data_IF_536108946001
#
_entry.id   IF_536108946001
#
_cell.length_a   1.000
_cell.length_b   1.000
_cell.length_c   1.000
_cell.angle_alpha   90.00
_cell.angle_beta   90.00
_cell.angle_gamma   90.00
#
_symmetry.space_group_name_H-M   'P 1'
#
loop_
_entity.id
_entity.type
_entity.pdbx_description
1 polymer ?
#
# COMPACT_ATOMS: atom_id res chain seq x y z
N UNK A 1 -10.68 18.22 -7.69
CA UNK A 1 -10.36 19.09 -8.33
C UNK A 1 -10.32 18.83 -10.46
N UNK A 2 -10.74 20.24 -10.98
CA UNK A 2 -10.29 19.83 -12.45
C UNK A 2 -9.72 21.28 -13.02
N UNK A 3 -9.22 20.42 -14.00
CA UNK A 3 -8.14 21.50 -15.14
C UNK A 3 -9.07 22.13 -15.93
N UNK A 4 -8.49 23.34 -15.97
CA UNK A 4 -9.15 24.94 -16.47
C UNK A 4 -8.38 25.53 -17.33
N UNK A 5 -8.57 25.94 -18.24
CA UNK A 5 -7.47 27.62 -18.62
C UNK A 5 -8.13 28.64 -18.41
N UNK A 6 -7.91 30.02 -17.75
CA UNK A 6 -8.37 30.82 -18.07
C UNK A 6 -7.40 32.32 -18.18
N UNK A 7 -7.71 32.84 -19.15
CA UNK A 7 -6.85 33.76 -19.52
C UNK A 7 -5.81 33.26 -20.28
N UNK A 8 -5.77 31.94 -20.74
CA UNK A 8 -4.73 31.75 -21.26
C UNK A 8 -3.43 31.00 -20.37
N UNK A 9 -3.80 30.98 -19.16
CA UNK A 9 -3.46 30.14 -18.13
C UNK A 9 -3.88 29.00 -17.46
N UNK A 10 -3.00 27.95 -17.14
CA UNK A 10 -3.35 27.07 -16.42
C UNK A 10 -3.91 27.09 -15.26
N UNK A 11 -5.32 26.67 -14.50
CA UNK A 11 -5.82 26.58 -13.85
C UNK A 11 -6.51 25.58 -13.15
N UNK A 12 -6.58 25.10 -11.73
CA UNK A 12 -7.47 24.11 -10.75
C UNK A 12 -8.63 24.76 -10.41
N UNK A 13 -9.93 24.30 -10.87
CA UNK A 13 -11.11 24.22 -10.28
C UNK A 13 -11.86 23.38 -9.38
N UNK A 14 -12.32 23.88 -8.62
CA UNK A 14 -13.17 23.29 -7.66
C UNK A 14 -14.51 23.59 -7.88
N UNK A 15 -15.68 22.87 -8.25
CA UNK A 15 -16.99 23.29 -8.44
C UNK A 15 -18.05 22.32 -7.98
N UNK A 16 -18.98 22.98 -6.75
CA UNK A 16 -19.83 22.12 -5.91
C UNK A 16 -21.02 22.34 -7.06
N UNK A 17 -21.46 21.45 -7.40
CA UNK A 17 -22.61 21.96 -8.02
C UNK A 17 -23.77 21.99 -7.02
N UNK A 18 -24.43 23.12 -7.25
CA UNK A 18 -25.66 24.08 -6.81
C UNK A 18 -26.46 23.36 -6.13
N UNK A 19 -26.79 22.10 -7.08
CA UNK A 19 -28.08 21.24 -6.44
C UNK A 19 -27.97 20.39 -5.05
N UNK A 20 -26.73 19.95 -4.80
CA UNK A 20 -26.15 19.88 -3.35
C UNK A 20 -25.80 20.68 -2.29
N UNK A 21 -25.50 21.73 -2.76
CA UNK A 21 -25.50 23.03 -1.39
C UNK A 21 -26.22 23.60 -0.75
N UNK A 22 -27.61 23.12 -1.11
CA UNK A 22 -28.89 23.11 -0.11
C UNK A 22 -29.04 22.31 1.09
N UNK A 23 -28.23 21.82 0.94
CA UNK A 23 -28.59 20.85 2.33
C UNK A 23 -27.21 20.86 3.14
N UNK A 24 -26.02 21.63 3.22
CA UNK A 24 -25.88 21.84 4.57
C UNK A 24 -24.61 23.35 4.06
N UNK A 25 -24.44 24.16 5.59
CA UNK A 25 -23.35 25.36 5.55
C UNK A 25 -21.82 24.91 5.01
N UNK A 26 -21.84 24.90 3.20
CA UNK A 26 -20.27 24.87 2.97
C UNK A 26 -19.20 25.40 3.27
N UNK A 27 -18.04 24.48 3.73
CA UNK A 27 -16.94 24.98 4.28
C UNK A 27 -16.17 25.92 3.18
N UNK A 28 -16.53 26.11 1.98
CA UNK A 28 -15.75 26.90 0.91
C UNK A 28 -16.81 27.27 -0.11
N UNK A 29 -16.57 28.30 -1.01
CA UNK A 29 -17.69 29.10 -2.05
C UNK A 29 -17.85 27.99 -3.07
N UNK A 30 -18.86 27.96 -3.46
CA UNK A 30 -19.29 27.03 -4.78
C UNK A 30 -18.82 26.51 -6.25
N UNK A 31 -17.34 28.01 -5.97
CA UNK A 31 -16.15 27.70 -7.42
C UNK A 31 -14.83 28.16 -6.59
N UNK A 32 -13.77 27.34 -6.49
CA UNK A 32 -12.56 27.77 -6.50
C UNK A 32 -11.11 28.15 -7.46
N UNK A 33 -11.06 28.86 -7.73
CA UNK A 33 -10.06 28.90 -8.43
C UNK A 33 -8.41 28.70 -8.20
N UNK A 34 -7.53 27.55 -8.32
CA UNK A 34 -6.24 27.94 -8.26
C UNK A 34 -5.23 27.96 -9.53
N UNK A 35 -4.31 29.03 -9.71
CA UNK A 35 -3.19 29.08 -10.51
C UNK A 35 -2.25 28.12 -10.34
N UNK A 36 -2.31 27.29 -11.57
CA UNK A 36 -0.72 26.32 -11.34
C UNK A 36 0.33 26.76 -10.77
N UNK A 37 0.68 28.12 -11.95
CA UNK A 37 2.10 28.61 -11.60
C UNK A 37 2.55 29.04 -10.37
N UNK A 38 1.30 28.88 -9.25
CA UNK A 38 1.28 29.27 -7.81
C UNK A 38 1.85 27.79 -7.07
N UNK A 39 1.16 26.93 -7.62
CA UNK A 39 1.33 25.13 -6.55
C UNK A 39 3.14 24.98 -7.38
N UNK A 40 3.17 24.66 -8.31
CA UNK A 40 3.67 23.88 -9.29
C UNK A 40 5.52 24.32 -8.74
N UNK A 41 6.26 25.22 -8.65
CA UNK A 41 7.24 25.60 -8.25
C UNK A 41 7.46 25.33 -6.66
N UNK A 42 6.40 25.49 -5.79
CA UNK A 42 6.00 24.94 -4.22
C UNK A 42 6.27 23.56 -4.11
N UNK A 43 5.45 22.80 -5.32
CA UNK A 43 5.35 21.08 -5.14
C UNK A 43 6.71 20.60 -5.76
N UNK A 44 7.55 21.19 -6.86
CA UNK A 44 9.00 20.82 -6.97
C UNK A 44 10.04 20.92 -6.16
N UNK A 45 10.08 22.05 -5.13
CA UNK A 45 10.68 22.34 -4.04
C UNK A 45 10.44 21.33 -3.48
N UNK A 46 8.60 20.69 -2.99
CA UNK A 46 9.09 19.87 -1.54
C UNK A 46 9.29 18.16 -2.08
N UNK A 47 9.17 18.26 -3.43
CA UNK A 47 9.50 17.06 -4.07
C UNK A 47 11.06 16.77 -4.13
N UNK A 48 11.84 17.93 -4.58
CA UNK A 48 13.10 17.52 -4.16
C UNK A 48 13.96 17.73 -3.08
N UNK A 49 13.44 18.06 -2.18
CA UNK A 49 13.58 18.06 -0.38
C UNK A 49 13.86 16.33 0.06
N UNK A 50 11.69 15.99 -0.14
CA UNK A 50 11.37 14.83 0.41
C UNK A 50 12.52 14.10 -0.02
N UNK A 51 12.89 14.00 -1.59
CA UNK A 51 13.39 12.96 -2.52
C UNK A 51 15.05 13.42 -2.43
N UNK A 52 15.71 14.10 -1.64
CA UNK A 52 16.69 14.30 -1.58
C UNK A 52 17.49 12.52 -1.55
N UNK A 53 18.59 12.37 -1.61
CA UNK A 53 19.40 11.28 -1.33
C UNK A 53 19.32 11.15 -0.04
N UNK A 54 20.14 12.04 0.21
CA UNK A 54 20.57 12.00 2.26
C UNK A 54 18.78 11.75 2.85
N UNK A 55 18.22 12.36 1.67
CA UNK A 55 16.52 12.26 2.90
C UNK A 55 16.55 10.68 2.70
N UNK A 56 16.29 10.22 1.83
CA UNK A 56 15.49 8.99 1.03
C UNK A 56 16.07 7.73 1.87
N UNK A 57 17.56 7.81 1.73
CA UNK A 57 18.30 7.22 2.36
C UNK A 57 17.91 6.95 4.39
N UNK A 58 18.13 7.82 4.85
CA UNK A 58 17.44 7.92 5.73
C UNK A 58 16.26 7.32 6.53
N UNK A 59 14.96 7.72 5.49
CA UNK A 59 14.02 7.17 5.69
C UNK A 59 13.55 5.86 5.03
N UNK A 60 14.26 5.44 4.36
CA UNK A 60 14.42 3.75 3.88
C UNK A 60 15.26 3.22 4.82
N UNK A 61 15.91 3.55 5.27
CA UNK A 61 16.39 2.73 6.80
C UNK A 61 16.00 2.83 7.91
N UNK A 62 15.00 3.76 7.95
CA UNK A 62 14.42 3.75 9.06
C UNK A 62 13.21 2.89 9.26
N UNK A 63 12.66 2.62 7.90
CA UNK A 63 11.49 1.58 7.33
C UNK A 63 12.14 0.87 7.53
N UNK A 64 13.50 0.20 7.10
CA UNK A 64 14.32 -0.90 7.60
C UNK A 64 14.66 -1.18 8.61
N UNK A 65 14.40 -0.59 9.71
CA UNK A 65 14.87 -0.55 11.09
C UNK A 65 13.82 -1.14 11.91
N UNK A 66 12.82 -0.32 11.43
CA UNK A 66 10.98 -0.71 12.04
C UNK A 66 10.51 -2.25 11.51
N UNK A 67 10.97 -2.53 10.26
CA UNK A 67 10.07 -3.95 9.81
C UNK A 67 10.81 -4.82 10.91
N UNK A 68 12.86 -4.56 10.50
CA UNK A 68 13.22 -5.91 11.47
C UNK A 68 12.81 -5.52 12.96
N UNK A 69 12.37 -4.76 13.48
CA UNK A 69 11.78 -4.83 15.32
C UNK A 69 10.64 -4.91 14.90
N UNK A 70 9.82 -5.40 14.02
CA UNK A 70 8.75 -6.21 13.82
C UNK A 70 8.80 -7.46 13.11
N UNK A 71 9.68 -8.23 13.22
CA UNK A 71 10.16 -9.67 12.70
C UNK A 71 10.54 -10.12 14.27
N UNK A 72 10.09 -9.97 15.38
CA UNK A 72 9.64 -10.55 16.57
C UNK A 72 8.90 -11.96 15.76
N UNK A 73 9.27 -13.47 16.61
CA UNK A 73 8.32 -14.34 16.10
C UNK A 73 6.89 -14.12 17.03
N UNK A 74 5.77 -13.75 15.88
CA UNK A 74 4.41 -13.53 16.26
C UNK A 74 3.72 -14.92 16.84
N UNK A 75 3.59 -14.83 18.15
CA UNK A 75 3.12 -16.33 18.66
C UNK A 75 1.70 -16.85 18.32
N UNK A 76 1.30 -16.15 17.24
CA UNK A 76 0.58 -17.25 16.48
C UNK A 76 1.15 -17.87 15.26
N UNK A 77 2.29 -17.65 14.72
CA UNK A 77 3.07 -18.34 13.94
C UNK A 77 3.63 -19.60 14.67
N UNK A 78 4.07 -19.59 15.83
CA UNK A 78 4.48 -20.71 15.85
C UNK A 78 3.75 -21.79 16.74
N UNK A 79 2.47 -21.20 16.87
CA UNK A 79 1.40 -22.09 17.63
C UNK A 79 0.41 -22.03 16.12
N UNK A 80 0.50 -21.52 15.17
CA UNK A 80 0.13 -22.16 13.84
C UNK A 80 1.27 -23.50 13.16
N UNK A 81 2.18 -23.66 13.49
CA UNK A 81 3.26 -24.72 13.10
C UNK A 81 3.36 -25.76 14.02
N UNK A 82 3.22 -25.33 14.99
CA UNK A 82 2.61 -26.63 16.17
C UNK A 82 1.49 -27.42 16.38
N UNK A 83 0.15 -26.44 15.53
CA UNK A 83 -0.74 -26.78 14.90
C UNK A 83 -0.74 -28.23 14.11
N UNK A 84 -0.17 -27.30 12.94
CA UNK A 84 0.52 -28.43 12.14
C UNK A 84 0.69 -29.70 12.33
N UNK A 85 2.06 -29.87 13.15
CA UNK A 85 2.90 -31.04 13.94
C UNK A 85 2.10 -31.74 14.42
N UNK A 86 1.03 -31.26 15.37
CA UNK A 86 0.23 -31.83 15.88
C UNK A 86 -1.33 -32.64 15.04
N UNK A 87 -1.23 -31.96 13.82
CA UNK A 87 -2.49 -32.87 13.17
C UNK A 87 -1.85 -33.71 12.18
N UNK A 88 -0.40 -33.75 11.44
CA UNK A 88 0.31 -34.71 11.32
C UNK A 88 0.68 -35.95 12.14
N UNK A 89 1.02 -35.52 13.48
CA UNK A 89 1.20 -36.71 14.46
C UNK A 89 -0.31 -37.57 14.41
N UNK A 90 -1.41 -36.53 14.85
CA UNK A 90 -2.59 -37.24 15.06
C UNK A 90 -3.04 -38.11 13.41
N UNK A 91 -2.71 -37.60 12.63
CA UNK A 91 -3.11 -38.11 11.27
C UNK A 91 -2.71 -39.65 11.05
N UNK A 92 -1.30 -39.55 11.33
CA UNK A 92 0.16 -41.07 11.34
C UNK A 92 -0.90 -41.74 12.34
N UNK A 93 -1.53 -41.33 13.66
CA UNK A 93 -1.94 -42.48 14.79
C UNK A 93 -2.92 -43.25 14.24
N UNK A 94 -4.25 -41.90 13.60
CA UNK A 94 -5.48 -42.79 13.01
C UNK A 94 -5.42 -43.82 12.20
N UNK A 95 -4.15 -43.65 11.36
CA UNK A 95 -3.65 -44.55 10.37
C UNK A 95 -3.60 -45.93 11.22
N UNK A 96 -2.73 -45.68 12.16
CA UNK A 96 -2.26 -47.38 12.61
C UNK A 96 -3.68 -47.76 13.64
N UNK A 97 -4.36 -46.88 14.16
CA UNK A 97 -5.81 -47.56 14.79
C UNK A 97 -6.71 -47.87 13.71
N UNK A 98 -6.72 -47.63 12.00
CA UNK A 98 -7.17 -48.47 11.72
C UNK A 98 -6.68 -49.66 11.22
N UNK A 99 -5.45 -49.87 10.99
CA UNK A 99 -4.73 -50.58 10.59
C UNK A 99 -5.08 -52.03 11.97
N UNK A 100 -5.33 -51.75 13.04
CA UNK A 100 -5.89 -52.53 14.09
C UNK A 100 -7.01 -52.62 14.20
N UNK A 101 -7.83 -52.49 13.18
CA UNK A 101 -9.01 -52.75 13.22
C UNK A 101 -10.43 -51.90 13.89
N UNK A 102 -9.63 -50.53 14.07
CA UNK A 102 -11.28 -49.71 14.50
C UNK A 102 -12.01 -49.16 13.57
N UNK A 103 -13.01 -48.54 13.52
CA UNK A 103 -14.45 -48.61 13.16
C UNK A 103 -14.01 -47.60 12.04
N UNK A 104 -13.69 -47.98 10.50
CA UNK A 104 -13.61 -46.84 9.26
C UNK A 104 -14.64 -45.76 9.74
N UNK A 105 -15.83 -45.81 10.00
CA UNK A 105 -16.79 -44.49 9.86
C UNK A 105 -16.05 -43.33 11.10
N UNK A 106 -15.99 -44.23 12.39
CA UNK A 106 -15.42 -43.13 13.37
C UNK A 106 -13.70 -42.75 12.67
N UNK A 107 -12.67 -43.70 12.60
CA UNK A 107 -11.66 -42.83 12.15
C UNK A 107 -11.62 -41.88 10.75
N UNK A 108 -12.63 -42.01 9.94
CA UNK A 108 -12.99 -41.09 9.22
C UNK A 108 -13.23 -39.96 9.37
N UNK A 109 -14.14 -39.30 10.46
CA UNK A 109 -15.06 -38.37 11.15
C UNK A 109 -13.02 -37.65 11.94
N UNK A 110 -12.43 -38.41 12.55
CA UNK A 110 -11.37 -37.77 12.98
C UNK A 110 -10.15 -37.63 11.70
N UNK A 111 -10.50 -37.97 11.00
CA UNK A 111 -9.53 -37.84 9.78
C UNK A 111 -10.13 -35.87 9.29
N UNK A 112 -11.10 -36.35 9.03
CA UNK A 112 -12.07 -35.12 8.55
C UNK A 112 -11.76 -33.73 9.05
N UNK A 113 -11.55 -33.87 10.80
CA UNK A 113 -11.43 -33.32 11.31
C UNK A 113 -9.93 -32.35 11.38
N UNK A 114 -9.21 -33.22 11.49
CA UNK A 114 -7.50 -33.02 11.64
C UNK A 114 -7.06 -32.34 10.49
N UNK A 115 -7.58 -32.75 9.53
CA UNK A 115 -7.26 -31.96 8.16
C UNK A 115 -7.95 -30.89 8.06
N UNK A 116 -9.46 -30.14 8.23
CA UNK A 116 -9.75 -29.10 8.63
C UNK A 116 -9.18 -28.20 9.55
N UNK A 117 -8.43 -28.81 10.93
CA UNK A 117 -7.51 -27.72 11.52
C UNK A 117 -6.56 -27.43 11.22
N UNK A 118 -5.77 -28.16 10.13
CA UNK A 118 -4.56 -28.51 9.60
C UNK A 118 -4.77 -27.64 8.54
N UNK A 119 -5.61 -27.62 7.78
CA UNK A 119 -6.35 -26.18 6.65
C UNK A 119 -6.26 -24.93 7.39
N UNK A 120 -7.17 -24.77 8.47
CA UNK A 120 -6.83 -23.55 8.92
C UNK A 120 -5.69 -22.96 9.48
N UNK A 121 -4.62 -23.84 9.88
CA UNK A 121 -3.52 -23.28 10.59
C UNK A 121 -2.78 -23.33 9.47
N UNK A 122 -2.53 -24.10 8.49
CA UNK A 122 -2.03 -23.46 6.97
C UNK A 122 -2.35 -22.09 6.52
N UNK A 123 -3.84 -22.24 6.51
CA UNK A 123 -4.38 -20.36 5.95
C UNK A 123 -4.20 -19.49 6.75
N UNK A 124 -3.71 -19.73 7.94
CA UNK A 124 -3.22 -19.11 9.36
C UNK A 124 -1.60 -18.58 8.66
N UNK A 125 -1.18 -19.31 8.49
CA UNK A 125 0.61 -19.37 8.11
C UNK A 125 0.60 -18.57 7.21
N UNK A 126 -0.16 -18.97 5.72
CA UNK A 126 -0.40 -18.05 4.24
C UNK A 126 -0.55 -16.65 4.98
N UNK A 127 -2.00 -16.16 5.42
CA UNK A 127 -2.03 -15.20 5.92
C UNK A 127 -0.65 -13.87 6.90
N UNK A 128 -0.76 -15.19 7.63
CA UNK A 128 0.77 -14.27 8.69
C UNK A 128 2.32 -13.62 7.47
N UNK A 129 2.12 -14.74 6.61
CA UNK A 129 3.24 -14.45 5.90
C UNK A 129 3.01 -13.31 4.78
N UNK A 130 1.87 -13.10 4.10
CA UNK A 130 1.37 -12.50 3.58
C UNK A 130 1.41 -10.81 3.95
N UNK A 131 0.89 -11.09 5.18
CA UNK A 131 0.79 -9.89 6.32
C UNK A 131 2.95 -9.72 6.50
N UNK A 132 3.60 -9.88 6.28
CA UNK A 132 4.69 -9.47 6.71
C UNK A 132 5.22 -9.31 5.48
N UNK A 133 5.22 -7.42 5.07
CA UNK A 133 6.71 -6.54 4.69
C UNK A 133 8.05 -6.96 4.49
N UNK A 134 8.58 -7.99 3.12
CA UNK A 134 10.23 -8.40 3.29
C UNK A 134 10.61 -6.92 3.63
N UNK A 135 11.75 -7.42 4.89
CA UNK A 135 12.08 -6.55 4.76
C UNK A 135 13.10 -5.65 3.98
N UNK A 136 13.38 -4.35 3.91
CA UNK A 136 14.02 -3.68 2.08
C UNK A 136 15.43 -4.59 2.58
N UNK A 137 16.04 -4.70 1.52
CA UNK A 137 17.75 -5.48 1.37
C UNK A 137 18.08 -4.42 1.35
N UNK A 138 19.46 -4.32 1.41
CA UNK A 138 20.54 -2.41 1.18
C UNK A 138 20.36 -2.52 -0.44
N UNK A 139 20.31 -3.48 -0.91
CA UNK A 139 20.11 -3.39 -2.42
C UNK A 139 18.91 -2.87 -3.48
N UNK A 140 17.93 -3.61 -2.53
CA UNK A 140 16.89 -2.49 -2.57
C UNK A 140 16.69 -1.21 -2.38
N UNK A 141 17.19 -0.99 -1.12
CA UNK A 141 17.26 0.50 -0.71
C UNK A 141 18.17 1.07 -1.67
N UNK A 142 19.56 0.74 -1.83
CA UNK A 142 20.13 1.39 -3.19
C UNK A 142 19.65 2.03 -4.67
N UNK A 143 18.80 0.60 -4.99
CA UNK A 143 18.18 1.10 -6.04
C UNK A 143 16.92 1.90 -5.97
N UNK A 144 16.14 2.06 -4.85
CA UNK A 144 15.04 3.31 -4.56
C UNK A 144 15.94 4.12 -4.39
N UNK A 145 16.84 4.70 -3.89
CA UNK A 145 17.39 5.55 -3.71
C UNK A 145 17.75 6.45 -5.26
N UNK A 146 18.35 5.39 -6.30
CA UNK A 146 18.70 5.56 -7.48
C UNK A 146 17.66 6.05 -8.63
N UNK A 147 16.52 5.73 -8.36
CA UNK A 147 15.27 5.70 -9.34
C UNK A 147 14.89 6.81 -8.81
N UNK A 148 14.38 7.45 -7.79
CA UNK A 148 13.73 8.17 -7.44
C UNK A 148 14.81 9.34 -6.93
N UNK A 149 16.02 9.27 -7.02
CA UNK A 149 17.05 10.47 -7.40
C UNK A 149 16.63 11.00 -9.14
N UNK A 150 16.92 10.18 -9.75
CA UNK A 150 16.86 10.12 -11.55
C UNK A 150 15.65 11.03 -11.65
N UNK A 151 14.21 10.51 -11.38
CA UNK A 151 13.48 11.61 -11.39
C UNK A 151 13.45 12.24 -10.70
N UNK A 152 13.97 12.68 -9.67
CA UNK A 152 14.01 14.19 -8.97
C UNK A 152 14.75 14.96 -9.87
N UNK A 153 15.54 14.59 -10.43
CA UNK A 153 16.92 15.34 -11.29
C UNK A 153 15.82 15.45 -12.25
N UNK A 154 15.06 14.61 -13.05
CA UNK A 154 14.58 14.95 -14.48
C UNK A 154 13.38 16.14 -13.93
N UNK A 155 13.01 15.99 -12.88
CA UNK A 155 12.14 17.09 -12.35
C UNK A 155 12.45 18.61 -12.53
N UNK A 156 13.59 18.54 -12.22
CA UNK A 156 14.08 19.60 -11.81
C UNK A 156 14.81 20.33 -12.95
N UNK A 157 14.87 19.46 -14.11
CA UNK A 157 15.59 19.88 -15.41
C UNK A 157 14.59 20.19 -16.61
N UNK A 158 13.50 18.83 -16.21
CA UNK A 158 12.34 19.52 -17.19
C UNK A 158 11.04 21.13 -16.89
N UNK A 159 10.78 21.12 -18.93
CA UNK A 159 9.99 22.47 -19.25
C UNK A 159 9.15 22.00 -18.62
N UNK A 160 8.13 22.92 -17.86
CA UNK A 160 6.53 22.69 -17.84
C UNK A 160 5.58 21.68 -18.29
N UNK A 161 5.79 21.74 -19.58
CA UNK A 161 4.66 21.02 -20.30
C UNK A 161 4.89 19.53 -20.17
N UNK A 162 6.41 18.98 -19.88
CA UNK A 162 6.72 17.68 -19.88
C UNK A 162 6.89 17.38 -18.18
N UNK A 163 6.28 18.15 -17.29
CA UNK A 163 6.54 17.20 -15.97
C UNK A 163 5.39 16.87 -15.37
N UNK A 164 4.03 16.66 -16.21
CA UNK A 164 2.62 16.12 -15.92
C UNK A 164 3.46 14.57 -16.21
N UNK A 165 3.98 13.91 -16.85
CA UNK A 165 4.50 12.46 -16.47
C UNK A 165 5.49 12.23 -15.06
N UNK A 166 5.97 12.77 -14.92
CA UNK A 166 6.92 12.94 -13.81
C UNK A 166 6.37 13.03 -12.11
N UNK A 167 5.23 13.84 -12.66
CA UNK A 167 4.11 14.45 -11.01
C UNK A 167 3.43 12.91 -11.28
N UNK A 168 3.03 11.90 -12.36
CA UNK A 168 2.42 10.87 -12.25
C UNK A 168 3.42 9.63 -11.71
N UNK A 169 4.55 9.93 -12.05
CA UNK A 169 5.40 8.61 -11.46
C UNK A 169 5.58 8.80 -10.56
N UNK A 170 5.63 10.07 -9.20
CA UNK A 170 5.65 10.40 -8.26
C UNK A 170 4.03 10.12 -7.67
N UNK A 171 3.44 9.48 -8.23
CA UNK A 171 1.61 9.08 -7.73
C UNK A 171 1.30 10.60 -6.73
N UNK A 172 1.57 11.14 -6.84
CA UNK A 172 0.89 12.66 -6.06
C UNK A 172 -0.51 12.70 -5.88
N UNK A 173 -0.99 12.86 -4.98
CA UNK A 173 -2.78 13.29 -4.61
C UNK A 173 -2.52 14.21 -4.15
N UNK A 174 -3.18 15.67 -4.52
CA UNK A 174 -2.75 16.91 -3.87
C UNK A 174 -4.31 17.22 -3.38
N UNK A 175 -4.77 17.29 -2.02
CA UNK A 175 -5.59 18.24 -1.52
C UNK A 175 -5.44 19.74 -0.80
N UNK A 176 -6.78 20.70 -1.63
CA UNK A 176 -6.65 22.13 -0.87
C UNK A 176 -7.66 21.92 0.01
N UNK A 177 -6.96 22.85 0.96
CA UNK A 177 -7.86 23.22 1.93
C UNK A 177 -8.01 24.73 2.01
N UNK A 178 -9.20 25.24 1.19
CA UNK A 178 -9.56 26.97 1.11
C UNK A 178 -9.64 27.60 2.51
N UNK A 179 -10.08 27.19 3.62
CA UNK A 179 -10.23 27.71 4.74
C UNK A 179 -8.30 28.09 5.25
N UNK A 180 -7.26 27.18 5.55
CA UNK A 180 -6.35 27.49 5.93
C UNK A 180 -5.17 27.92 4.57
N UNK A 181 -5.85 27.99 3.19
CA UNK A 181 -5.12 28.29 2.04
C UNK A 181 -3.77 27.67 2.17
N UNK A 182 -4.04 26.13 2.62
CA UNK A 182 -3.09 25.01 2.32
C UNK A 182 -3.33 24.22 1.40
N UNK A 183 -2.24 23.50 0.59
CA UNK A 183 -2.01 22.44 -0.08
C UNK A 183 -1.50 21.13 0.63
N UNK A 184 -2.07 20.15 1.04
CA UNK A 184 -1.30 18.73 1.24
C UNK A 184 -1.10 17.92 0.40
N UNK A 185 -0.15 17.83 0.03
CA UNK A 185 0.39 16.93 -0.53
C UNK A 185 0.94 15.19 -0.20
N UNK A 186 0.29 14.49 -0.80
CA UNK A 186 0.72 12.99 -0.58
C UNK A 186 1.48 12.59 -1.66
N UNK A 187 2.31 11.39 -1.73
CA UNK A 187 3.40 10.78 -2.67
C UNK A 187 2.85 9.34 -2.90
N UNK A 188 2.62 8.52 -3.78
CA UNK A 188 2.78 6.86 -3.74
C UNK A 188 3.61 7.26 -4.88
N UNK A 189 4.95 6.78 -4.89
CA UNK A 189 6.08 6.78 -5.73
C UNK A 189 6.28 4.99 -6.36
N UNK A 190 5.36 4.85 -7.81
CA UNK A 190 5.20 3.28 -8.22
C UNK A 190 6.74 3.01 -8.21
N UNK A 191 7.54 2.40 -7.51
CA UNK A 191 8.72 1.40 -7.80
C UNK A 191 8.46 0.25 -8.63
N UNK A 192 9.32 0.19 -9.67
CA UNK A 192 9.42 -1.06 -10.29
C UNK A 192 10.29 -2.21 -9.74
N UNK A 193 10.30 -1.85 -8.46
CA UNK A 193 11.08 -2.96 -7.62
C UNK A 193 9.69 -3.82 -6.91
N UNK A 194 8.48 -2.64 -6.59
CA UNK A 194 7.40 -2.92 -5.67
C UNK A 194 5.67 -2.72 -6.87
N UNK A 195 6.26 -4.20 -8.10
CA UNK A 195 4.87 -4.16 -8.32
C UNK A 195 4.40 -4.67 -7.35
N UNK A 196 3.26 -3.98 -6.73
CA UNK A 196 2.23 -4.32 -5.92
C UNK A 196 1.58 -5.94 -6.01
N UNK A 197 1.95 -6.94 -5.19
CA UNK A 197 1.28 -7.73 -4.90
C UNK A 197 1.28 -7.48 -3.52
N UNK A 198 0.57 -6.55 -2.46
CA UNK A 198 -0.35 -6.43 -1.72
C UNK A 198 -1.82 -6.14 -1.88
N UNK A 199 -2.24 -7.07 -0.59
CA UNK A 199 -4.11 -7.44 -0.80
C UNK A 199 -4.56 -6.49 -0.57
N UNK A 200 -5.22 -5.50 -0.98
CA UNK A 200 -6.79 -5.07 -1.46
C UNK A 200 -7.17 -5.27 -2.02
N UNK A 201 -8.52 -6.59 -1.98
CA UNK A 201 -9.25 -7.34 -2.79
C UNK A 201 -9.60 -6.51 -3.74
N UNK A 202 -10.07 -7.52 -4.97
CA UNK A 202 -10.77 -7.09 -5.87
C UNK A 202 -12.39 -6.77 -5.50
N UNK A 203 -12.60 -5.68 -5.31
CA UNK A 203 -13.96 -5.24 -4.85
C UNK A 203 -14.57 -4.79 -5.89
N UNK A 204 -15.19 -5.66 -7.29
CA UNK A 204 -15.39 -5.83 -8.28
C UNK A 204 -16.63 -6.37 -7.83
N UNK A 205 -18.14 -6.08 -7.55
CA UNK A 205 -19.51 -6.51 -7.04
C UNK A 205 -20.36 -6.97 -8.18
N UNK A 206 -19.87 -7.20 -9.63
CA UNK A 206 -19.98 -7.66 -10.73
C UNK A 206 -19.45 -8.59 -11.67
N UNK A 207 -18.49 -9.34 -10.76
CA UNK A 207 -17.36 -10.25 -11.11
C UNK A 207 -18.60 -11.68 -11.42
N UNK A 208 -19.33 -11.79 -12.66
CA UNK A 208 -20.19 -12.28 -13.54
C UNK A 208 -20.10 -12.22 -15.22
#
# INVERSE_FOLDING_TARGET
MQGTFNHGHPHYRCRYPYEYAKSGTLDHPLTVYIREAVILPKLDRWIAQVFAPGQLKTTLQAMQQSQRATTTPLPGLEAARRTITDCDRRLNQYRAALDAGASPATVAAWISKAEADKAAAQQQLITASAARCTVLTDEQIHGMIKDLGDLTDRLLTAPADRKAPLYQAFGLTLTYNMKKRVVTVESQPASSVYVRSCPRGDLNPHAR
#
